data_IF_923694680260
#
_entry.id   IF_923694680260
#
_cell.length_a   1.000
_cell.length_b   1.000
_cell.length_c   1.000
_cell.angle_alpha   90.00
_cell.angle_beta   90.00
_cell.angle_gamma   90.00
#
_symmetry.space_group_name_H-M   'P 1'
#
loop_
_entity.id
_entity.type
_entity.pdbx_description
1 polymer ?
#
# COMPACT_ATOMS: atom_id res chain seq x y z
N UNK A 1 1.22 -1.89 24.98
CA UNK A 1 2.81 -1.49 24.41
C UNK A 1 2.36 0.23 23.56
N UNK A 2 2.92 1.15 24.39
CA UNK A 2 2.96 2.48 24.11
C UNK A 2 2.91 2.95 22.56
N UNK A 3 4.19 1.78 21.80
CA UNK A 3 4.55 1.95 20.02
C UNK A 3 3.16 2.07 19.28
N UNK A 4 1.87 1.22 19.81
CA UNK A 4 1.09 0.63 19.40
C UNK A 4 -0.13 1.69 19.28
N UNK A 5 -0.45 2.57 20.43
CA UNK A 5 -0.96 3.97 20.79
C UNK A 5 -0.50 5.06 19.57
N UNK A 6 0.78 5.36 19.80
CA UNK A 6 0.96 6.63 18.72
C UNK A 6 1.00 6.15 17.63
N UNK A 7 0.73 4.58 17.17
CA UNK A 7 0.38 4.16 15.63
C UNK A 7 -0.71 4.72 15.09
N UNK A 8 -2.19 5.08 15.90
CA UNK A 8 -3.39 5.17 15.35
C UNK A 8 -3.82 7.00 15.42
N UNK A 9 -2.68 7.52 16.00
CA UNK A 9 -3.35 9.14 16.89
C UNK A 9 -3.51 9.96 15.52
N UNK A 10 -3.01 9.87 14.21
CA UNK A 10 -3.14 10.77 13.37
C UNK A 10 -4.06 10.82 12.07
N UNK A 11 -4.75 9.38 12.39
CA UNK A 11 -5.68 8.97 11.11
C UNK A 11 -7.25 8.83 11.28
N UNK A 12 -7.43 9.45 12.08
CA UNK A 12 -9.11 9.24 13.11
C UNK A 12 -10.10 10.03 12.10
N UNK A 13 -9.82 10.96 11.27
CA UNK A 13 -11.21 11.96 10.66
C UNK A 13 -11.30 12.15 9.65
N UNK A 14 -10.71 12.03 8.46
CA UNK A 14 -10.33 11.71 6.85
C UNK A 14 -10.47 10.68 6.33
N UNK A 15 -11.23 10.05 5.16
CA UNK A 15 -11.13 8.75 4.27
C UNK A 15 -10.52 9.79 3.28
N UNK A 16 -8.94 9.56 3.53
CA UNK A 16 -7.52 10.21 2.59
C UNK A 16 -6.96 8.71 2.29
N UNK A 17 -6.55 9.05 1.09
CA UNK A 17 -5.88 8.09 0.22
C UNK A 17 -4.31 7.54 1.15
N UNK A 18 -4.17 8.59 2.20
CA UNK A 18 -3.01 8.54 2.52
C UNK A 18 -2.76 7.52 3.60
N UNK A 19 -3.68 7.32 4.03
CA UNK A 19 -3.69 5.36 4.97
C UNK A 19 -3.81 4.86 4.43
N UNK A 20 -4.33 4.53 2.88
CA UNK A 20 -4.07 3.13 2.68
C UNK A 20 -2.66 3.14 1.89
N UNK A 21 -2.48 4.14 1.44
CA UNK A 21 -0.88 4.28 0.86
C UNK A 21 0.15 3.97 2.23
N UNK A 22 0.08 3.99 3.07
CA UNK A 22 1.19 4.04 4.21
C UNK A 22 0.90 2.38 4.99
N UNK A 23 -0.54 2.02 4.77
CA UNK A 23 -0.84 0.53 4.97
C UNK A 23 0.01 -0.42 4.33
N UNK A 24 -0.51 0.30 2.96
CA UNK A 24 0.12 -0.64 1.29
C UNK A 24 1.81 -0.75 1.90
N UNK A 25 2.36 0.23 1.93
CA UNK A 25 3.71 0.30 1.84
C UNK A 25 4.34 -0.32 3.59
N UNK A 26 3.64 -0.50 4.71
CA UNK A 26 4.00 -0.91 5.71
C UNK A 26 4.05 -2.80 5.12
N UNK A 27 2.71 -3.13 4.73
CA UNK A 27 2.65 -4.15 4.50
C UNK A 27 3.57 -5.17 3.27
N UNK A 28 4.20 -3.85 2.25
CA UNK A 28 4.78 -4.60 1.35
C UNK A 28 6.45 -4.76 1.71
N UNK A 29 6.39 -3.88 3.00
CA UNK A 29 7.92 -4.05 3.75
C UNK A 29 8.21 -5.10 4.59
N UNK A 30 6.86 -5.78 5.50
CA UNK A 30 7.18 -6.73 6.12
C UNK A 30 7.38 -7.93 4.98
N UNK A 31 6.47 -7.68 3.53
CA UNK A 31 6.84 -9.04 2.43
C UNK A 31 8.03 -9.22 1.78
N UNK A 32 9.13 -8.22 2.27
CA UNK A 32 10.32 -7.50 1.70
C UNK A 32 9.69 -7.30 0.23
N UNK A 33 9.24 -6.66 -0.20
CA UNK A 33 8.75 -5.95 -1.17
C UNK A 33 8.62 -3.87 -1.20
N UNK A 34 9.21 -3.86 0.47
CA UNK A 34 9.01 -2.32 0.62
C UNK A 34 9.91 -1.51 -0.02
N UNK A 35 9.11 0.12 -0.20
CA UNK A 35 10.08 0.80 -1.06
C UNK A 35 11.49 1.06 -0.74
N UNK A 36 12.14 1.29 -2.26
CA UNK A 36 13.60 1.78 -2.09
C UNK A 36 14.19 2.92 -1.46
N UNK A 37 15.16 2.84 -1.01
CA UNK A 37 15.82 4.49 -0.84
C UNK A 37 15.81 5.37 -2.30
N UNK A 38 15.14 6.40 -2.16
CA UNK A 38 15.25 7.13 -3.58
C UNK A 38 14.09 6.90 -4.36
N UNK A 39 13.34 5.90 -4.25
CA UNK A 39 12.48 5.36 -5.10
C UNK A 39 11.05 6.28 -5.07
N UNK A 40 10.33 6.73 -6.02
CA UNK A 40 8.79 7.35 -6.20
C UNK A 40 8.05 6.64 -5.94
N UNK A 41 7.04 7.23 -5.07
CA UNK A 41 5.69 6.79 -4.72
C UNK A 41 4.90 5.96 -6.40
N UNK A 42 5.00 6.45 -7.49
CA UNK A 42 5.10 6.04 -8.68
C UNK A 42 5.69 4.62 -9.68
N UNK A 43 7.20 4.98 -8.97
CA UNK A 43 7.88 3.79 -9.23
C UNK A 43 7.74 2.83 -8.15
N UNK A 44 7.43 3.25 -7.36
CA UNK A 44 7.40 1.69 -6.04
C UNK A 44 5.59 1.21 -6.49
N UNK A 45 4.93 1.87 -7.06
CA UNK A 45 3.77 1.48 -7.75
C UNK A 45 3.49 0.96 -8.16
N UNK A 46 4.38 0.90 -9.84
CA UNK A 46 4.79 0.04 -10.67
C UNK A 46 5.23 -0.99 -10.04
N UNK A 47 6.42 -1.08 -9.90
CA UNK A 47 7.01 -2.05 -9.16
C UNK A 47 6.13 -2.65 -8.45
N UNK A 48 5.37 -2.58 -7.62
CA UNK A 48 4.86 -3.29 -7.06
C UNK A 48 3.60 -3.86 -7.89
N UNK A 49 2.52 -3.66 -8.76
CA UNK A 49 2.02 -3.85 -9.70
C UNK A 49 2.57 -5.11 -10.30
N UNK A 50 3.70 -5.01 -11.17
CA UNK A 50 4.28 -6.15 -11.61
C UNK A 50 4.70 -7.31 -10.60
N UNK A 51 4.90 -6.92 -9.61
CA UNK A 51 5.66 -7.99 -8.60
C UNK A 51 4.19 -8.66 -7.75
N UNK A 52 3.02 -7.76 -7.69
CA UNK A 52 1.72 -8.74 -7.17
C UNK A 52 1.37 -9.58 -8.52
N UNK A 53 0.50 -10.46 -8.38
CA UNK A 53 -0.29 -11.21 -9.29
C UNK A 53 -1.39 -10.60 -8.99
N UNK A 54 -2.22 -10.31 -10.29
CA UNK A 54 -3.67 -10.24 -10.49
C UNK A 54 -4.07 -7.94 -9.91
N UNK A 55 -2.92 -7.74 -10.15
CA UNK A 55 -2.95 -5.90 -9.95
C UNK A 55 -2.46 -5.52 -11.07
N UNK A 56 -3.61 -5.07 -11.84
CA UNK A 56 -2.97 -3.96 -13.59
C UNK A 56 -2.09 -3.03 -13.22
N UNK A 57 -2.90 -2.52 -12.74
CA UNK A 57 -2.08 -1.00 -12.10
C UNK A 57 -2.65 -0.35 -10.82
N UNK A 58 -1.55 0.35 -10.22
CA UNK A 58 -1.42 0.99 -8.81
C UNK A 58 -1.39 2.62 -8.72
N UNK A 59 -0.80 3.01 -10.32
CA UNK A 59 -0.50 4.49 -10.39
C UNK A 59 -1.77 5.18 -9.86
N UNK A 60 -3.10 4.96 -10.06
CA UNK A 60 -3.74 5.90 -9.62
C UNK A 60 -3.89 5.95 -8.06
N UNK A 61 -3.50 5.18 -7.05
CA UNK A 61 -3.16 4.89 -5.79
C UNK A 61 -1.88 5.78 -5.11
N UNK A 62 -0.74 5.81 -6.36
CA UNK A 62 0.49 6.67 -6.14
C UNK A 62 -0.10 7.95 -6.26
N UNK A 63 -0.98 8.31 -7.31
CA UNK A 63 -1.42 9.83 -8.15
C UNK A 63 -1.90 10.33 -6.74
N UNK A 64 -3.23 9.74 -6.35
CA UNK A 64 -4.15 9.88 -5.38
C UNK A 64 -3.69 10.42 -4.27
N UNK A 65 -1.61 9.56 -3.66
CA UNK A 65 -1.38 9.92 -3.13
C UNK A 65 -0.76 11.06 -2.78
N UNK A 66 -0.02 11.37 -3.88
CA UNK A 66 0.60 12.40 -4.22
C UNK A 66 0.11 14.07 -4.49
N UNK A 67 -0.97 13.81 -4.80
CA UNK A 67 -2.21 14.41 -5.03
C UNK A 67 -2.64 15.17 -3.04
N UNK A 68 -2.87 14.64 -2.54
CA UNK A 68 -3.18 14.47 -1.05
C UNK A 68 -1.60 14.95 -0.19
N UNK A 69 -0.43 13.99 -0.40
CA UNK A 69 0.70 14.52 0.27
C UNK A 69 1.08 15.78 0.05
N UNK A 70 1.29 16.10 -1.48
CA UNK A 70 2.31 16.88 -1.79
C UNK A 70 1.44 18.48 -2.51
N UNK A 71 0.03 18.10 -2.99
CA UNK A 71 -0.86 18.99 -3.15
C UNK A 71 -2.03 19.88 -2.59
N UNK A 72 -2.11 18.77 -1.06
CA UNK A 72 -2.46 19.24 0.16
C UNK A 72 -3.83 19.48 -1.11
N UNK A 73 -4.36 19.23 -1.36
CA UNK A 73 -6.05 18.66 -2.73
C UNK A 73 -6.17 17.62 -1.62
N UNK A 74 -7.65 17.53 -0.79
CA UNK A 74 -8.33 16.45 -1.12
C UNK A 74 -8.73 16.07 -2.17
N UNK A 75 -8.57 14.32 -2.36
CA UNK A 75 -9.05 13.69 -4.10
C UNK A 75 -10.75 13.68 -3.85
N UNK A 76 -10.84 13.75 -5.05
CA UNK A 76 -12.70 13.36 -5.24
C UNK A 76 -13.27 12.55 -4.73
N UNK A 77 -13.95 12.38 -3.78
CA UNK A 77 -14.93 11.17 -3.15
C UNK A 77 -14.96 10.31 -3.93
N UNK A 78 -15.09 9.92 -5.41
CA UNK A 78 -15.10 9.06 -6.81
C UNK A 78 -13.60 8.23 -6.15
N UNK A 79 -12.24 9.14 -6.02
CA UNK A 79 -11.29 8.16 -6.18
C UNK A 79 -11.22 7.44 -4.94
N UNK A 80 -11.21 8.24 -4.27
CA UNK A 80 -11.77 7.60 -2.66
C UNK A 80 -12.62 6.15 -2.21
N UNK A 81 -13.47 6.33 -3.07
CA UNK A 81 -14.41 4.88 -3.32
C UNK A 81 -13.63 3.93 -4.04
N UNK A 82 -12.93 4.48 -5.32
CA UNK A 82 -12.34 3.59 -6.55
C UNK A 82 -10.95 2.51 -5.53
N UNK A 83 -10.47 3.83 -4.55
CA UNK A 83 -9.40 3.09 -3.62
C UNK A 83 -9.64 2.48 -2.52
N UNK A 84 -10.81 2.37 -1.92
CA UNK A 84 -11.37 1.94 -0.79
C UNK A 84 -11.96 -0.03 -1.47
N UNK A 85 -12.43 0.28 -2.64
CA UNK A 85 -12.73 -1.20 -3.66
C UNK A 85 -11.44 -1.78 -4.30
N UNK A 86 -10.47 -1.38 -4.19
CA UNK A 86 -9.52 -1.62 -4.49
C UNK A 86 -8.29 -2.15 -3.31
N UNK A 87 -8.55 -1.36 -2.61
CA UNK A 87 -7.70 -1.42 -1.31
C UNK A 87 -7.60 -3.44 -0.57
N UNK A 88 -8.88 -4.10 -0.64
CA UNK A 88 -9.12 -5.49 -0.48
C UNK A 88 -8.00 -6.45 -0.89
N UNK A 89 -8.71 -6.14 -2.50
CA UNK A 89 -7.93 -6.97 -3.68
C UNK A 89 -6.36 -6.43 -3.14
N UNK A 90 -5.72 -5.53 -3.48
CA UNK A 90 -4.37 -5.38 -2.87
C UNK A 90 -3.80 -6.37 -1.93
N UNK A 91 -4.26 -5.94 -0.66
CA UNK A 91 -4.12 -6.90 0.24
C UNK A 91 -3.86 -8.04 0.31
N UNK A 92 -4.94 -8.55 -0.12
CA UNK A 92 -4.95 -9.90 -0.80
C UNK A 92 -3.74 -10.52 -1.28
N UNK A 93 -3.50 -9.68 -2.71
CA UNK A 93 -2.18 -9.49 -3.28
C UNK A 93 -1.03 -10.19 -2.52
N UNK A 94 -0.75 -8.80 -1.33
CA UNK A 94 0.09 -8.52 -0.79
C UNK A 94 0.55 -9.96 0.13
N UNK A 95 -0.31 -10.26 0.77
CA UNK A 95 -0.74 -11.34 1.87
C UNK A 95 -0.62 -12.68 1.02
N UNK A 96 -1.13 -12.72 -0.40
CA UNK A 96 -0.71 -14.25 -1.11
C UNK A 96 0.81 -13.97 -1.46
N UNK A 97 1.38 -13.17 -1.75
CA UNK A 97 2.66 -13.29 -1.65
C UNK A 97 3.85 -13.18 -0.57
N UNK A 98 3.33 -12.73 0.48
CA UNK A 98 4.44 -12.60 1.47
C UNK A 98 4.04 -13.87 1.90
N UNK A 99 2.74 -15.09 2.11
CA UNK A 99 2.64 -16.08 2.20
C UNK A 99 3.20 -17.15 1.60
N UNK A 100 3.18 -16.95 -0.17
CA UNK A 100 4.08 -17.84 -1.34
C UNK A 100 5.51 -18.03 -0.40
N UNK A 101 5.88 -16.05 -0.35
CA UNK A 101 7.31 -15.99 0.10
C UNK A 101 7.45 -16.85 1.38
N UNK A 102 6.89 -17.21 2.34
CA UNK A 102 7.40 -17.98 3.50
C UNK A 102 7.14 -19.37 3.28
N UNK A 103 5.81 -19.94 2.80
CA UNK A 103 5.50 -21.28 2.24
C UNK A 103 7.09 -21.88 1.65
N UNK A 104 7.73 -21.16 0.62
CA UNK A 104 9.03 -21.45 0.37
C UNK A 104 9.77 -21.35 1.07
N UNK A 105 10.13 -21.44 2.10
CA UNK A 105 10.96 -21.37 3.28
C UNK A 105 10.97 -22.74 3.96
N UNK A 106 9.95 -23.02 4.05
CA UNK A 106 9.08 -24.39 4.59
C UNK A 106 9.72 -25.53 3.79
N UNK A 107 10.40 -25.45 3.33
CA UNK A 107 11.05 -27.19 2.16
C UNK A 107 12.60 -27.88 3.39
N UNK A 108 12.19 -27.52 4.32
CA UNK A 108 13.52 -28.58 4.60
C UNK A 108 13.47 -30.04 3.45
N UNK A 109 14.61 -30.66 3.48
CA UNK A 109 14.97 -31.69 2.42
C UNK A 109 14.49 -32.76 3.93
#
# INVERSE_FOLDING_TARGET
GVARWLWERPLAHLPTPQPIWEKTVRLASWAGIGPRAGETPHDFARRLATTLRGISDLTPLADAYCLSRYGRRSPPPETVSYLNRLWPHLRGAILSYALRRFWRRETPC
#
